data_IF_174269314236
#
_entry.id   IF_174269314236
#
_cell.length_a   1.000
_cell.length_b   1.000
_cell.length_c   1.000
_cell.angle_alpha   90.00
_cell.angle_beta   90.00
_cell.angle_gamma   90.00
#
_symmetry.space_group_name_H-M   'P 1'
#
loop_
_entity.id
_entity.type
_entity.pdbx_description
1 polymer ?
#
# COMPACT_ATOMS: atom_id res chain seq x y z
N UNK A 1 28.18 14.33 -21.09
CA UNK A 1 29.37 13.48 -21.12
C UNK A 1 28.83 12.75 -19.75
N UNK A 2 28.73 11.23 -19.77
CA UNK A 2 28.19 10.54 -18.56
C UNK A 2 29.47 10.11 -18.11
N UNK A 3 29.48 10.07 -16.31
CA UNK A 3 30.25 9.01 -15.88
C UNK A 3 30.03 7.93 -15.76
N UNK A 4 30.66 6.77 -16.03
CA UNK A 4 30.64 5.27 -15.45
C UNK A 4 31.05 5.37 -14.40
N UNK A 5 30.66 4.73 -13.21
CA UNK A 5 31.48 4.11 -12.69
C UNK A 5 31.75 2.03 -12.52
N UNK A 6 32.67 1.92 -12.54
CA UNK A 6 33.23 0.46 -12.33
C UNK A 6 33.47 -0.40 -11.23
N UNK A 7 32.51 -1.01 -10.69
CA UNK A 7 32.63 -1.26 -9.51
C UNK A 7 33.49 -2.51 -9.30
N UNK A 8 34.33 -3.01 -9.99
CA UNK A 8 35.94 -3.45 -10.09
C UNK A 8 37.01 -2.93 -9.37
N UNK A 9 36.78 -1.37 -9.30
CA UNK A 9 38.13 0.06 -8.88
C UNK A 9 37.66 0.01 -7.61
N UNK A 10 38.63 0.47 -6.79
CA UNK A 10 38.96 1.28 -5.71
C UNK A 10 38.50 2.83 -6.21
N UNK A 11 37.76 3.36 -5.52
CA UNK A 11 37.91 4.86 -5.39
C UNK A 11 38.73 5.79 -5.54
N UNK A 12 39.72 5.42 -4.63
CA UNK A 12 41.19 5.72 -5.09
C UNK A 12 42.44 5.54 -6.45
N UNK A 13 41.61 4.82 -7.63
CA UNK A 13 42.34 5.01 -8.70
C UNK A 13 41.62 5.42 -10.23
N UNK A 14 40.34 5.60 -9.52
CA UNK A 14 39.66 7.48 -10.25
C UNK A 14 40.00 8.40 -9.77
N UNK A 15 40.94 8.96 -8.55
CA UNK A 15 41.70 10.18 -7.95
C UNK A 15 42.90 10.17 -8.61
N UNK A 16 43.20 9.08 -9.27
CA UNK A 16 44.66 9.08 -9.53
C UNK A 16 44.89 9.08 -11.10
N UNK A 17 43.82 9.59 -11.85
CA UNK A 17 44.04 9.94 -13.32
C UNK A 17 44.77 11.11 -13.25
N UNK A 18 45.87 11.11 -14.28
CA UNK A 18 46.17 12.15 -14.78
C UNK A 18 45.11 13.47 -15.57
N UNK A 19 44.42 13.55 -16.02
CA UNK A 19 43.18 14.44 -16.45
C UNK A 19 42.07 14.09 -15.35
N UNK A 20 42.17 13.70 -14.32
CA UNK A 20 41.38 14.11 -13.19
C UNK A 20 41.97 15.41 -12.51
N UNK A 21 41.28 16.23 -12.94
CA UNK A 21 40.94 17.14 -11.56
C UNK A 21 40.12 17.17 -11.09
N UNK A 22 40.43 16.84 -9.37
CA UNK A 22 38.75 17.25 -8.49
C UNK A 22 38.16 18.57 -8.65
N UNK A 23 37.27 18.93 -9.17
CA UNK A 23 36.75 20.10 -9.30
C UNK A 23 36.51 20.78 -7.80
N UNK A 24 37.09 21.64 -6.98
CA UNK A 24 36.56 22.33 -5.57
C UNK A 24 35.48 22.72 -5.52
N UNK A 25 34.89 22.07 -4.40
CA UNK A 25 33.23 22.78 -4.29
C UNK A 25 33.01 23.88 -4.24
N UNK A 26 33.86 24.81 -3.84
CA UNK A 26 33.77 26.08 -4.47
C UNK A 26 33.50 26.37 -6.26
N UNK A 27 34.46 26.12 -6.38
CA UNK A 27 34.23 25.76 -7.75
C UNK A 27 33.14 25.82 -8.68
N UNK A 28 32.43 24.33 -7.77
CA UNK A 28 31.21 23.96 -8.72
C UNK A 28 30.40 25.01 -7.63
N UNK A 29 30.13 25.55 -7.10
CA UNK A 29 29.24 26.24 -6.06
C UNK A 29 28.94 27.63 -7.18
N UNK A 30 30.32 28.38 -7.73
CA UNK A 30 30.38 29.13 -8.74
C UNK A 30 30.09 28.91 -9.86
N UNK A 31 29.79 27.98 -10.27
CA UNK A 31 29.25 27.21 -11.95
C UNK A 31 27.84 26.78 -11.53
N UNK A 32 27.04 26.79 -10.24
CA UNK A 32 26.36 26.72 -9.79
C UNK A 32 25.30 27.91 -10.28
N UNK A 33 26.12 28.95 -9.33
CA UNK A 33 25.11 30.31 -9.34
C UNK A 33 25.54 31.25 -10.75
N UNK A 34 26.50 30.62 -11.31
CA UNK A 34 26.81 31.03 -13.01
C UNK A 34 25.34 30.17 -13.92
N UNK A 35 24.55 29.54 -13.55
CA UNK A 35 23.73 28.84 -14.37
C UNK A 35 23.81 27.29 -14.80
N UNK A 36 24.71 26.60 -14.33
CA UNK A 36 25.08 25.27 -14.33
C UNK A 36 24.06 24.24 -13.58
N UNK A 37 23.10 23.85 -14.60
CA UNK A 37 22.41 23.06 -14.45
C UNK A 37 22.44 21.58 -13.44
N UNK A 38 22.89 21.46 -12.21
CA UNK A 38 22.75 19.68 -12.11
C UNK A 38 21.97 18.85 -12.02
N UNK A 39 20.71 19.38 -12.77
CA UNK A 39 19.77 18.37 -13.00
C UNK A 39 19.48 19.02 -14.57
N UNK A 40 19.64 17.32 -15.29
CA UNK A 40 19.13 17.63 -16.78
C UNK A 40 17.63 18.27 -16.90
N UNK A 41 16.92 18.61 -17.91
CA UNK A 41 15.68 19.20 -18.08
C UNK A 41 15.14 17.79 -18.23
N UNK A 42 15.58 16.72 -19.13
CA UNK A 42 14.85 15.54 -18.88
C UNK A 42 14.38 15.04 -17.03
N UNK A 43 15.39 15.06 -16.69
CA UNK A 43 15.08 14.65 -15.20
C UNK A 43 14.45 15.86 -14.38
N UNK A 44 14.11 17.06 -14.75
CA UNK A 44 13.34 17.74 -14.20
C UNK A 44 11.72 17.20 -15.03
N UNK A 45 11.63 17.06 -16.32
CA UNK A 45 10.46 16.38 -16.68
C UNK A 45 10.16 15.29 -16.10
N UNK A 46 10.96 14.70 -16.08
CA UNK A 46 10.26 12.59 -15.23
C UNK A 46 9.64 13.28 -13.80
N UNK A 47 10.61 13.82 -13.44
CA UNK A 47 10.14 14.45 -11.77
C UNK A 47 8.31 14.91 -12.00
N UNK A 48 8.43 16.19 -12.88
CA UNK A 48 7.31 16.54 -13.09
C UNK A 48 6.19 15.30 -13.44
N UNK A 49 6.40 14.85 -14.04
CA UNK A 49 5.28 13.60 -14.78
C UNK A 49 5.32 12.20 -13.30
N UNK A 50 6.17 12.06 -12.61
CA UNK A 50 5.94 11.57 -11.26
C UNK A 50 5.31 11.85 -10.56
N UNK A 51 5.40 13.32 -9.98
CA UNK A 51 4.30 14.38 -9.43
C UNK A 51 2.96 14.38 -10.01
N UNK A 52 2.94 14.55 -11.31
CA UNK A 52 1.25 14.49 -11.60
C UNK A 52 0.38 12.95 -11.84
N UNK A 53 1.84 12.03 -12.40
CA UNK A 53 1.06 10.50 -11.52
C UNK A 53 0.21 10.30 -10.16
N UNK A 54 1.48 10.42 -9.17
CA UNK A 54 1.26 10.99 -7.51
C UNK A 54 0.06 11.50 -7.00
N UNK A 55 -0.22 12.73 -7.68
CA UNK A 55 -1.46 14.04 -7.32
C UNK A 55 -2.50 12.83 -7.41
N UNK A 56 -2.67 12.52 -9.00
CA UNK A 56 -3.83 11.29 -9.22
C UNK A 56 -4.09 10.18 -8.84
N UNK A 57 -3.27 9.42 -7.99
CA UNK A 57 -3.09 8.78 -7.28
C UNK A 57 -3.81 9.10 -5.93
N UNK A 58 -3.22 10.49 -5.41
CA UNK A 58 -3.93 10.82 -4.72
C UNK A 58 -5.47 11.26 -4.49
N UNK A 59 -6.10 11.52 -5.58
CA UNK A 59 -7.43 11.85 -5.86
C UNK A 59 -7.75 10.61 -6.37
N UNK A 60 -7.56 9.25 -6.67
CA UNK A 60 -8.23 8.26 -6.52
C UNK A 60 -8.45 7.90 -5.09
N UNK A 61 -7.24 8.05 -4.34
CA UNK A 61 -7.29 7.26 -2.92
C UNK A 61 -8.02 7.90 -2.32
N UNK A 62 -8.54 9.79 -2.22
CA UNK A 62 -9.26 10.10 -1.50
C UNK A 62 -10.29 10.16 -1.61
N UNK A 63 -11.09 9.79 -3.21
CA UNK A 63 -12.44 9.68 -3.37
C UNK A 63 -12.65 8.03 -3.09
N UNK A 64 -11.62 7.01 -2.88
CA UNK A 64 -12.11 5.66 -2.30
C UNK A 64 -12.22 5.97 -1.24
N UNK A 65 -11.06 6.83 -0.21
CA UNK A 65 -11.41 6.79 1.69
C UNK A 65 -12.86 7.29 1.84
N UNK A 66 -13.10 8.42 0.98
CA UNK A 66 -14.60 9.08 1.16
C UNK A 66 -15.48 8.05 0.63
N UNK A 67 -15.80 7.43 -0.19
CA UNK A 67 -16.60 5.98 -0.11
C UNK A 67 -16.87 5.21 0.80
N UNK A 68 -15.65 5.03 1.12
CA UNK A 68 -15.57 3.98 2.53
C UNK A 68 -16.44 4.53 3.55
N UNK A 69 -15.47 5.85 3.70
CA UNK A 69 -16.03 6.20 5.36
C UNK A 69 -17.37 6.69 5.85
N UNK A 70 -18.27 7.54 4.40
CA UNK A 70 -19.49 7.69 3.84
C UNK A 70 -20.59 6.49 4.35
N UNK A 71 -19.69 5.30 3.97
CA UNK A 71 -20.86 4.03 3.82
C UNK A 71 -20.14 3.24 5.25
N UNK A 72 -19.00 3.83 5.96
CA UNK A 72 -18.83 2.95 6.97
C UNK A 72 -19.99 1.97 8.03
N UNK A 73 -20.84 2.97 8.40
CA UNK A 73 -21.64 2.48 8.81
C UNK A 73 -22.50 1.06 8.38
N UNK A 74 -23.14 1.06 7.34
CA UNK A 74 -23.33 -0.32 6.51
C UNK A 74 -22.29 -1.34 6.19
N UNK A 75 -20.65 -0.69 6.04
CA UNK A 75 -19.79 -1.98 5.98
C UNK A 75 -19.56 -2.46 7.10
N UNK A 76 -20.03 -1.84 8.28
CA UNK A 76 -19.93 -2.43 9.62
C UNK A 76 -21.11 -3.38 9.89
N UNK A 77 -21.80 -2.80 9.62
CA UNK A 77 -23.44 -4.19 9.44
C UNK A 77 -23.54 -5.36 8.99
N UNK A 78 -22.91 -5.21 7.79
CA UNK A 78 -22.14 -6.17 7.31
C UNK A 78 -20.97 -6.84 7.37
N UNK A 79 -20.32 -6.44 8.27
CA UNK A 79 -19.26 -7.01 8.54
C UNK A 79 -18.78 -8.65 8.59
N UNK A 80 -20.07 -9.53 9.22
CA UNK A 80 -19.55 -10.86 9.01
C UNK A 80 -19.95 -11.07 7.70
N UNK A 81 -20.40 -10.42 7.14
CA UNK A 81 -21.33 -11.46 5.49
C UNK A 81 -19.73 -10.47 4.19
N UNK A 82 -18.82 -10.07 4.70
CA UNK A 82 -17.14 -8.91 4.56
C UNK A 82 -16.83 -9.71 4.74
N UNK A 83 -16.47 -10.43 5.81
CA UNK A 83 -15.39 -11.19 6.43
C UNK A 83 -15.67 -12.85 5.56
N UNK A 84 -17.11 -13.21 5.24
CA UNK A 84 -17.26 -14.74 5.15
C UNK A 84 -16.94 -14.72 3.04
N UNK A 85 -17.27 -13.61 2.67
CA UNK A 85 -17.33 -13.57 1.31
C UNK A 85 -15.63 -13.25 0.59
N UNK A 86 -15.06 -13.66 -0.04
CA UNK A 86 -13.45 -13.98 -0.28
C UNK A 86 -13.55 -12.38 -1.31
N UNK A 87 -14.48 -12.71 -2.18
CA UNK A 87 -14.02 -11.42 -3.35
C UNK A 87 -14.46 -9.89 -2.30
N UNK A 88 -15.09 -10.18 -1.63
CA UNK A 88 -15.21 -8.56 -0.67
C UNK A 88 -13.90 -8.11 0.44
N UNK A 89 -13.39 -9.46 1.26
CA UNK A 89 -12.34 -9.89 1.90
C UNK A 89 -11.48 -9.29 0.94
N UNK A 90 -11.02 -9.43 -0.10
CA UNK A 90 -9.59 -9.36 -0.17
C UNK A 90 -9.55 -7.55 -1.25
N UNK A 91 -10.78 -6.92 -0.88
CA UNK A 91 -10.76 -5.66 -1.70
C UNK A 91 -9.74 -4.89 -0.56
N UNK A 92 -8.72 -4.33 -1.53
CA UNK A 92 -7.84 -3.13 -1.00
C UNK A 92 -8.38 -2.10 -0.38
N UNK A 93 -8.02 -1.80 1.23
CA UNK A 93 -8.15 -0.96 1.57
C UNK A 93 -6.66 0.09 2.53
N UNK A 94 -5.68 -0.10 1.57
CA UNK A 94 -4.41 0.71 2.67
C UNK A 94 -4.99 2.19 2.75
N UNK A 95 -5.65 2.45 1.50
CA UNK A 95 -6.01 4.23 1.56
C UNK A 95 -6.39 4.75 3.13
N UNK A 96 -7.29 3.87 3.47
CA UNK A 96 -8.03 4.03 4.94
C UNK A 96 -7.64 4.31 5.85
N UNK A 97 -6.52 3.98 6.40
CA UNK A 97 -5.94 4.38 7.31
C UNK A 97 -4.47 4.96 7.33
N UNK A 98 -4.32 6.42 7.80
CA UNK A 98 -2.90 7.04 8.03
C UNK A 98 -2.44 6.83 9.16
N UNK A 99 -0.93 6.34 9.14
CA UNK A 99 -0.09 6.10 10.15
C UNK A 99 1.20 7.30 9.93
N UNK A 100 2.23 6.85 11.12
CA UNK A 100 3.63 7.56 10.68
C UNK A 100 3.95 7.70 12.16
N UNK A 101 5.25 8.14 12.19
CA UNK A 101 5.94 8.28 13.74
C UNK A 101 7.46 8.94 13.57
N UNK A 102 7.50 9.69 14.22
CA UNK A 102 8.77 10.32 14.66
C UNK A 102 10.32 9.34 14.49
N UNK A 103 11.24 9.80 13.72
CA UNK A 103 12.33 8.23 13.19
C UNK A 103 11.86 7.68 12.62
N UNK A 104 10.47 6.86 12.53
CA UNK A 104 10.07 5.47 11.17
C UNK A 104 9.45 5.94 10.49
N UNK A 105 9.16 7.06 10.18
CA UNK A 105 8.48 8.37 8.80
C UNK A 105 7.25 8.03 8.57
N UNK A 106 6.11 7.63 7.48
CA UNK A 106 4.88 7.60 7.57
C UNK A 106 4.89 5.74 7.68
N UNK A 107 3.87 5.34 7.62
CA UNK A 107 3.36 3.82 7.75
C UNK A 107 3.24 3.61 6.50
N UNK A 108 3.83 2.67 5.89
CA UNK A 108 3.30 2.10 4.81
C UNK A 108 2.28 0.90 5.04
N UNK A 109 1.02 0.91 4.30
CA UNK A 109 -0.02 0.08 4.15
C UNK A 109 0.07 -0.40 2.90
N UNK A 110 0.68 -0.42 2.13
CA UNK A 110 1.17 -1.00 0.71
C UNK A 110 2.33 -2.03 1.17
N UNK A 111 2.71 -2.85 0.03
CA UNK A 111 4.43 -3.33 -0.27
C UNK A 111 4.16 -3.51 -1.89
N UNK A 112 4.72 -3.27 -2.33
CA UNK A 112 5.44 -4.07 -3.99
C UNK A 112 6.53 -5.15 -3.60
N UNK A 113 6.52 -6.05 -4.40
CA UNK A 113 7.30 -7.25 -5.08
C UNK A 113 6.87 -7.56 -6.49
N UNK A 114 8.29 -8.20 -6.56
CA UNK A 114 8.21 -8.70 -7.78
C UNK A 114 8.56 -10.09 -7.75
N UNK A 115 7.28 -10.21 -8.70
CA UNK A 115 6.95 -11.66 -9.36
C UNK A 115 7.12 -11.91 -11.15
N UNK A 116 7.93 -12.82 -11.29
CA UNK A 116 7.78 -13.34 -12.48
C UNK A 116 8.35 -11.87 -13.70
N UNK A 117 8.92 -10.64 -13.22
CA UNK A 117 9.42 -9.47 -13.88
C UNK A 117 7.57 -8.89 -13.85
N UNK A 118 7.09 -8.72 -12.96
CA UNK A 118 5.78 -7.97 -12.60
C UNK A 118 5.51 -7.69 -11.46
N UNK A 119 5.80 -6.25 -11.36
CA UNK A 119 5.73 -5.56 -10.18
C UNK A 119 3.83 -6.30 -9.77
N UNK A 120 3.62 -6.45 -8.48
CA UNK A 120 2.74 -6.54 -8.07
C UNK A 120 2.63 -5.90 -6.47
N UNK A 121 1.41 -5.17 -6.43
CA UNK A 121 1.68 -4.13 -5.20
C UNK A 121 0.13 -4.90 -4.07
N UNK A 122 0.36 -5.27 -3.12
CA UNK A 122 -0.43 -5.54 -1.85
C UNK A 122 -0.83 -4.63 -1.12
N UNK A 123 -1.37 -4.08 -0.76
CA UNK A 123 -2.45 -3.69 0.21
C UNK A 123 -2.67 -4.44 1.63
N UNK A 124 -3.08 -3.58 2.23
CA UNK A 124 -3.99 -3.86 3.23
C UNK A 124 -5.08 -4.09 2.80
N UNK A 125 -6.10 -5.23 3.48
CA UNK A 125 -7.05 -6.13 2.54
C UNK A 125 -8.32 -5.55 3.87
N UNK A 126 -9.22 -5.48 3.31
CA UNK A 126 -10.29 -4.76 3.85
C UNK A 126 -10.97 -5.59 4.94
N UNK A 127 -10.87 -6.75 4.96
CA UNK A 127 -11.03 -7.81 6.13
C UNK A 127 -10.40 -7.56 7.49
N UNK A 128 -9.09 -7.27 7.05
CA UNK A 128 -7.54 -7.33 8.03
C UNK A 128 -8.29 -6.21 8.92
N UNK A 129 -8.26 -4.79 7.67
CA UNK A 129 -8.73 -3.62 8.73
C UNK A 129 -9.82 -3.56 9.44
N UNK A 130 -11.02 -4.42 8.98
CA UNK A 130 -12.47 -4.64 9.75
C UNK A 130 -12.10 -5.05 11.13
N UNK A 131 -10.77 -6.29 10.93
CA UNK A 131 -10.25 -7.25 11.98
C UNK A 131 -10.10 -6.20 13.23
N UNK A 132 -8.51 -5.41 12.03
CA UNK A 132 -7.88 -3.79 13.04
C UNK A 132 -8.95 -3.39 14.12
N UNK A 133 -9.72 -3.29 13.22
CA UNK A 133 -10.93 -2.16 13.73
C UNK A 133 -11.88 -3.03 14.79
N UNK A 134 -11.41 -4.24 15.06
CA UNK A 134 -12.29 -4.69 16.00
C UNK A 134 -11.71 -4.78 17.55
N UNK A 135 -10.07 -4.59 17.24
CA UNK A 135 -9.43 -4.55 18.80
C UNK A 135 -9.56 -3.07 19.55
N UNK A 136 -9.22 -3.50 20.96
CA UNK A 136 -9.45 -2.07 22.01
C UNK A 136 -8.74 -1.01 21.56
N UNK A 137 -7.16 -1.36 20.98
CA UNK A 137 -6.55 -0.20 20.37
C UNK A 137 -7.00 0.63 19.57
N UNK A 138 -7.97 -0.03 18.71
CA UNK A 138 -8.57 0.70 17.19
C UNK A 138 -9.89 0.90 17.50
N UNK A 139 -10.51 0.84 18.21
CA UNK A 139 -11.77 0.86 18.85
C UNK A 139 -12.08 2.19 19.98
N UNK A 140 -12.95 3.08 20.18
CA UNK A 140 -13.34 4.17 20.64
C UNK A 140 -14.54 4.48 21.44
N UNK A 141 -15.18 4.26 22.54
CA UNK A 141 -16.63 4.88 22.51
C UNK A 141 -16.88 6.12 22.03
N UNK A 142 -18.12 6.44 21.63
CA UNK A 142 -18.12 7.86 20.74
C UNK A 142 -19.55 8.05 21.62
N UNK A 143 -19.76 9.80 21.88
CA UNK A 143 -20.40 10.40 22.82
C UNK A 143 -22.11 9.88 22.66
N UNK A 144 -22.30 9.45 20.92
CA UNK A 144 -23.19 9.27 20.50
C UNK A 144 -23.83 7.74 21.14
N UNK A 145 -23.05 6.64 21.95
CA UNK A 145 -23.34 5.62 22.59
C UNK A 145 -22.94 4.23 20.82
N UNK A 146 -22.32 5.17 19.99
CA UNK A 146 -21.60 4.23 19.07
C UNK A 146 -20.34 3.70 19.05
N UNK A 147 -19.50 3.12 17.98
CA UNK A 147 -18.15 2.90 18.08
C UNK A 147 -17.68 3.72 17.09
N UNK A 148 -16.65 4.35 17.14
CA UNK A 148 -15.95 4.96 16.73
C UNK A 148 -14.60 4.25 16.58
N UNK A 149 -13.71 4.35 14.99
CA UNK A 149 -12.81 3.32 14.75
C UNK A 149 -11.61 4.42 14.35
N UNK A 150 -10.40 4.00 14.81
CA UNK A 150 -8.80 4.46 14.70
C UNK A 150 -8.61 4.65 12.81
N UNK A 151 -8.92 5.82 12.20
CA UNK A 151 -8.71 6.23 11.50
C UNK A 151 -7.44 6.79 10.87
N UNK A 152 -6.73 7.39 11.69
CA UNK A 152 -5.05 8.06 11.71
C UNK A 152 -4.82 8.15 12.94
N UNK A 153 -3.02 7.63 13.29
CA UNK A 153 -2.18 8.48 14.25
C UNK A 153 -0.85 8.82 14.16
N UNK A 154 -0.07 9.38 14.67
CA UNK A 154 0.82 9.74 14.92
C UNK A 154 1.73 9.57 16.44
N UNK A 155 3.18 9.41 16.54
CA UNK A 155 3.34 9.23 17.87
C UNK A 155 5.20 9.37 17.69
N UNK A 156 5.66 8.68 19.06
CA UNK A 156 6.83 8.66 19.20
C UNK A 156 7.40 6.71 19.56
N UNK A 157 8.23 6.31 18.90
CA UNK A 157 8.45 5.11 18.70
C UNK A 157 9.44 5.11 20.53
N UNK A 158 10.17 6.19 20.79
CA UNK A 158 10.84 6.23 21.80
C UNK A 158 10.50 6.93 22.95
N UNK A 159 9.60 7.87 23.03
CA UNK A 159 8.26 8.24 24.12
C UNK A 159 6.91 6.67 24.04
N UNK A 160 6.70 6.17 23.32
CA UNK A 160 5.42 5.56 23.45
C UNK A 160 4.45 6.50 23.19
N UNK A 161 4.62 7.46 22.86
CA UNK A 161 3.14 8.72 22.83
C UNK A 161 2.79 8.71 21.58
N UNK A 162 1.50 8.78 21.77
CA UNK A 162 0.95 8.82 20.75
C UNK A 162 -0.79 9.92 20.00
N UNK A 163 -1.03 10.45 19.22
CA UNK A 163 -2.45 11.18 19.11
C UNK A 163 -3.07 10.53 17.91
N UNK A 164 -3.99 9.97 18.12
CA UNK A 164 -4.69 9.49 17.07
C UNK A 164 -6.09 9.71 16.81
N UNK A 165 -6.54 10.17 16.03
CA UNK A 165 -8.25 10.42 15.45
C UNK A 165 -8.96 9.34 15.24
N UNK A 166 -10.43 9.02 15.95
CA UNK A 166 -11.18 7.94 15.51
C UNK A 166 -12.52 8.73 14.57
N UNK A 167 -13.05 7.74 13.99
CA UNK A 167 -14.39 8.22 13.00
C UNK A 167 -15.54 7.69 13.84
N UNK A 168 -16.34 8.10 13.97
CA UNK A 168 -17.63 7.50 14.25
C UNK A 168 -18.69 6.92 12.87
N UNK A 169 -19.10 5.95 12.46
CA UNK A 169 -19.91 5.46 11.14
C UNK A 169 -21.34 6.05 11.62
N UNK A 170 -21.65 6.55 12.83
CA UNK A 170 -23.09 6.37 13.29
C UNK A 170 -23.56 7.92 13.22
N UNK A 171 -22.84 8.99 14.19
CA UNK A 171 -22.67 10.53 13.78
C UNK A 171 -21.83 10.91 13.11
N UNK A 172 -21.13 10.18 12.16
CA UNK A 172 -19.57 10.93 11.84
C UNK A 172 -18.82 12.16 11.89
N UNK A 173 -19.29 12.11 13.11
CA UNK A 173 -18.14 13.19 13.97
C UNK A 173 -16.27 12.65 14.05
N UNK A 174 -15.77 13.01 14.15
CA UNK A 174 -14.21 12.77 14.62
C UNK A 174 -13.68 12.81 16.23
N UNK A 175 -13.66 12.03 16.70
CA UNK A 175 -12.75 12.19 18.02
C UNK A 175 -11.15 12.09 18.37
N UNK A 176 -10.62 13.29 18.79
CA UNK A 176 -9.20 12.84 19.38
C UNK A 176 -9.32 11.76 20.52
N UNK A 177 -8.02 10.95 20.04
CA UNK A 177 -7.67 9.88 21.52
C UNK A 177 -6.36 10.21 21.56
N UNK A 178 -5.92 10.06 22.90
CA UNK A 178 -4.80 10.53 23.60
C UNK A 178 -4.65 9.21 24.27
N UNK A 179 -3.25 8.99 24.79
CA UNK A 179 -2.93 8.12 25.50
C UNK A 179 -2.80 6.24 25.58
N UNK A 180 -2.68 6.38 24.14
CA UNK A 180 -2.64 4.96 23.40
C UNK A 180 -1.37 4.98 23.06
N UNK A 181 -0.43 3.51 22.88
CA UNK A 181 0.50 3.48 22.79
C UNK A 181 0.65 3.47 21.25
N UNK A 182 2.04 4.13 20.50
CA UNK A 182 2.16 4.41 19.46
C UNK A 182 2.82 2.98 18.81
N UNK A 183 3.73 1.85 19.80
CA UNK A 183 3.94 1.15 19.02
C UNK A 183 2.97 0.40 18.97
N UNK A 184 1.99 0.21 19.31
CA UNK A 184 1.04 -0.93 19.58
C UNK A 184 -0.02 -0.30 18.55
N UNK A 185 -0.24 0.83 17.78
CA UNK A 185 -0.40 1.33 16.72
C UNK A 185 0.55 0.54 15.40
N UNK A 186 1.46 1.15 15.00
CA UNK A 186 2.56 0.91 14.59
C UNK A 186 2.59 -0.31 14.21
N UNK A 187 2.87 -1.35 15.08
CA UNK A 187 3.93 -2.68 15.36
C UNK A 187 2.00 -3.88 14.44
N UNK A 188 1.14 -3.26 15.52
CA UNK A 188 -0.13 -4.18 14.52
C UNK A 188 -0.31 -4.04 13.25
N UNK A 189 0.07 -2.98 12.81
CA UNK A 189 -0.23 -2.41 11.32
C UNK A 189 0.76 -3.29 10.43
N UNK A 190 1.18 -3.18 11.03
CA UNK A 190 2.80 -3.44 9.88
C UNK A 190 2.96 -5.41 10.05
N UNK A 191 2.36 -5.72 11.30
CA UNK A 191 2.34 -7.22 11.23
C UNK A 191 1.09 -7.74 10.29
N UNK A 192 -0.09 -7.01 10.63
CA UNK A 192 -1.00 -7.27 9.79
C UNK A 192 -1.14 -7.38 8.33
N UNK A 193 -0.49 -6.23 7.76
CA UNK A 193 0.31 -6.19 6.32
C UNK A 193 1.11 -7.09 6.20
N UNK A 194 1.89 -7.42 6.60
CA UNK A 194 2.86 -8.35 6.53
C UNK A 194 2.67 -9.73 6.53
N UNK A 195 1.16 -10.22 7.30
CA UNK A 195 0.50 -11.84 6.94
C UNK A 195 -0.03 -11.15 5.74
N UNK A 196 -0.90 -10.09 5.42
CA UNK A 196 -1.80 -10.04 4.24
C UNK A 196 -1.00 -11.07 3.15
N UNK A 197 0.60 -9.82 2.84
CA UNK A 197 1.50 -10.23 2.05
C UNK A 197 1.77 -11.72 1.52
N UNK A 198 2.04 -11.83 3.04
CA UNK A 198 2.35 -13.54 3.00
C UNK A 198 1.45 -14.73 2.42
N UNK A 199 0.09 -13.88 2.91
CA UNK A 199 -1.09 -14.57 2.51
C UNK A 199 -0.98 -14.79 1.08
N UNK A 200 -0.95 -13.45 0.43
CA UNK A 200 -0.58 -13.07 -1.10
C UNK A 200 -0.01 -14.06 -1.75
N UNK A 201 1.10 -13.64 -1.32
CA UNK A 201 2.17 -14.70 -1.55
C UNK A 201 2.33 -15.96 -1.77
N UNK A 202 2.08 -16.53 -0.62
CA UNK A 202 1.44 -17.89 -0.53
C UNK A 202 0.40 -18.89 -1.70
N UNK A 203 -0.55 -17.71 -2.17
CA UNK A 203 -1.58 -18.34 -2.66
C UNK A 203 -0.82 -18.11 -4.46
N UNK A 204 -0.35 -17.08 -4.42
CA UNK A 204 0.70 -16.83 -5.90
C UNK A 204 0.97 -17.84 -6.24
N UNK A 205 2.03 -18.24 -5.47
CA UNK A 205 2.96 -19.67 -5.49
C UNK A 205 2.15 -20.70 -5.31
N UNK A 206 1.22 -21.21 -4.54
CA UNK A 206 0.39 -21.95 -4.75
C UNK A 206 -0.21 -22.50 -6.37
N UNK A 207 -1.20 -20.89 -6.97
CA UNK A 207 -1.60 -21.15 -7.98
C UNK A 207 -0.34 -21.25 -9.62
N UNK A 208 0.72 -20.41 -9.18
CA UNK A 208 1.68 -21.20 -10.19
C UNK A 208 2.20 -22.39 -10.37
N UNK A 209 2.41 -22.90 -9.15
CA UNK A 209 3.20 -24.08 -8.87
C UNK A 209 1.92 -25.60 -9.60
N UNK A 210 0.59 -25.04 -9.54
CA UNK A 210 -0.56 -25.50 -10.38
C UNK A 210 -0.59 -25.61 -11.61
N UNK A 211 -0.29 -24.25 -12.17
CA UNK A 211 -0.67 -23.84 -13.17
C UNK A 211 1.01 -24.63 -14.32
N UNK A 212 2.07 -24.57 -13.18
CA UNK A 212 3.30 -25.20 -13.77
C UNK A 212 2.70 -26.94 -14.39
N UNK A 213 1.72 -27.55 -12.87
CA UNK A 213 1.85 -29.28 -13.29
C UNK A 213 1.10 -29.45 -14.30
N UNK A 214 -0.34 -28.37 -14.71
CA UNK A 214 -0.89 -28.84 -16.00
C UNK A 214 -0.31 -28.46 -16.72
N UNK A 215 0.47 -27.49 -16.73
CA UNK A 215 1.55 -27.12 -17.93
C UNK A 215 1.68 -28.13 -18.65
N UNK A 216 2.53 -29.22 -17.57
CA UNK A 216 3.62 -30.47 -17.99
C UNK A 216 2.71 -31.38 -18.82
N UNK A 217 1.55 -31.44 -18.15
CA UNK A 217 0.40 -32.46 -18.51
C UNK A 217 0.30 -32.49 -19.73
N UNK A 218 0.34 -30.88 -20.28
CA UNK A 218 -0.34 -30.93 -21.80
C UNK A 218 0.97 -31.00 -22.75
N UNK A 219 2.05 -30.66 -22.36
CA UNK A 219 3.18 -30.63 -22.88
C UNK A 219 3.18 -32.12 -23.35
N UNK A 220 3.51 -32.94 -22.56
CA UNK A 220 3.25 -34.70 -22.66
C UNK A 220 2.40 -35.08 -23.36
N UNK A 221 1.13 -34.92 -23.45
CA UNK A 221 -0.14 -34.55 -24.69
C UNK A 221 0.23 -34.41 -25.95
N UNK A 222 0.87 -33.81 -26.20
CA UNK A 222 1.37 -33.51 -27.23
C UNK A 222 0.59 -31.90 -27.59
N UNK A 223 -0.42 -31.42 -27.23
CA UNK A 223 -0.97 -30.27 -27.11
C UNK A 223 -0.07 -29.23 -26.92
N UNK A 224 0.77 -28.30 -27.55
CA UNK A 224 1.55 -26.88 -27.65
C UNK A 224 0.98 -26.11 -28.48
N UNK A 225 0.56 -25.18 -28.46
CA UNK A 225 0.65 -23.88 -29.18
C UNK A 225 0.75 -22.90 -28.57
N UNK A 226 2.47 -22.43 -27.91
CA UNK A 226 2.45 -21.49 -27.45
C UNK A 226 2.62 -21.06 -25.14
N UNK A 227 3.81 -20.39 -24.88
CA UNK A 227 4.13 -21.10 -24.30
C UNK A 227 4.12 -20.14 -22.90
N UNK A 228 3.14 -19.87 -22.30
CA UNK A 228 3.38 -19.55 -20.90
C UNK A 228 2.58 -20.02 -19.79
N UNK A 229 3.20 -20.38 -18.48
CA UNK A 229 2.43 -20.98 -17.74
C UNK A 229 1.58 -20.01 -16.89
N UNK A 230 1.72 -18.66 -16.94
CA UNK A 230 0.58 -17.94 -17.37
C UNK A 230 -0.52 -17.90 -17.64
N UNK A 231 -0.53 -18.23 -18.31
CA UNK A 231 -2.18 -18.39 -19.56
C UNK A 231 -3.16 -19.08 -18.72
N UNK A 232 -2.73 -20.15 -17.65
CA UNK A 232 -3.79 -20.70 -16.77
C UNK A 232 -4.12 -19.82 -15.22
N UNK A 233 -3.25 -18.99 -14.80
CA UNK A 233 -3.35 -18.08 -14.09
C UNK A 233 -4.32 -17.41 -13.59
N UNK A 234 -5.18 -17.66 -13.17
CA UNK A 234 -6.51 -17.01 -12.82
C UNK A 234 -6.62 -16.61 -11.58
N UNK A 235 -7.37 -15.27 -11.38
CA UNK A 235 -7.76 -14.64 -10.33
C UNK A 235 -8.88 -15.53 -9.32
N UNK A 236 -9.56 -14.99 -8.11
CA UNK A 236 -10.50 -15.78 -7.48
C UNK A 236 -11.67 -15.04 -8.04
N UNK A 237 -12.85 -15.24 -8.91
CA UNK A 237 -13.63 -15.04 -9.33
C UNK A 237 -13.57 -13.43 -10.32
N UNK A 238 -15.02 -12.88 -10.14
CA UNK A 238 -15.29 -11.73 -10.57
C UNK A 238 -14.40 -10.65 -10.00
N UNK A 239 -13.80 -9.84 -10.60
CA UNK A 239 -13.39 -8.45 -9.82
C UNK A 239 -14.23 -7.04 -9.08
N UNK A 240 -14.25 -7.69 -7.63
CA UNK A 240 -14.90 -6.66 -7.01
C UNK A 240 -14.34 -5.79 -6.41
N UNK A 241 -15.14 -4.24 -6.72
CA UNK A 241 -14.00 -3.35 -5.94
C UNK A 241 -15.21 -2.28 -4.82
N UNK A 242 -15.14 -1.62 -3.91
CA UNK A 242 -15.44 -1.32 -2.83
C UNK A 242 -16.74 -0.61 -3.51
N UNK A 243 -17.09 0.23 -4.67
CA UNK A 243 -18.33 0.69 -4.53
C UNK A 243 -19.21 -0.59 -5.19
N UNK A 244 -18.78 -1.59 -6.45
CA UNK A 244 -19.52 -3.02 -6.24
C UNK A 244 -20.10 -3.26 -5.50
N UNK A 245 -19.33 -3.68 -3.81
CA UNK A 245 -20.13 -4.52 -2.81
C UNK A 245 -20.51 -3.68 -2.13
N UNK A 246 -20.40 -2.47 -2.14
CA UNK A 246 -21.20 -1.42 -1.00
C UNK A 246 -22.81 -1.25 -2.00
N UNK A 247 -23.33 -1.58 -2.85
CA UNK A 247 -24.14 -2.05 -3.99
C UNK A 247 -24.84 -2.97 -3.79
N UNK A 248 -24.25 -3.99 -3.48
CA UNK A 248 -24.57 -5.23 -3.57
C UNK A 248 -25.14 -5.29 -2.15
N UNK A 249 -23.99 -4.51 -1.24
CA UNK A 249 -25.15 -4.68 0.46
C UNK A 249 -26.19 -3.96 0.56
N UNK A 250 -26.29 -3.02 -0.32
CA UNK A 250 -27.40 -2.16 -0.33
C UNK A 250 -28.50 -2.79 -0.98
N UNK A 251 -28.71 -3.31 -2.01
CA UNK A 251 -29.75 -4.41 -2.72
C UNK A 251 -29.86 -5.38 -1.77
N UNK A 252 -29.12 -6.27 -0.82
CA UNK A 252 -29.62 -7.10 0.15
C UNK A 252 -30.73 -6.34 1.16
N UNK A 253 -30.06 -5.34 1.58
CA UNK A 253 -30.80 -4.98 2.63
C UNK A 253 -32.08 -4.17 2.15
N UNK A 254 -32.53 -3.59 0.99
CA UNK A 254 -33.49 -3.83 0.25
C UNK A 254 -34.56 -4.50 -0.20
N UNK A 255 -33.47 -6.23 -0.12
CA UNK A 255 -34.56 -7.28 -0.25
C UNK A 255 -35.26 -8.08 0.44
N UNK A 256 -34.81 -8.08 1.78
CA UNK A 256 -35.27 -8.22 2.99
C UNK A 256 -35.77 -7.02 4.12
N UNK A 257 -36.78 -6.31 3.38
CA UNK A 257 -37.76 -5.46 3.90
C UNK A 257 -39.31 -5.79 3.10
#
# INVERSE_FOLDING_TARGET
MAIIFDDSRSINDYLKKPDSHPESFVSMCKRQAAGLKLISDEMEKERKEQEELHELQEKRFERKKKLLFDNLDLIMRHRDEILATPRYANIDAHYAIKGGGLYVGPLHTSRAFNIAGSIVRVGLRLATLLRIWETDQFKVECKCGGTAVIRSFTGSPLSGSSRATAYCPECKQEIRVKNRSFGQYFWFLQTSLSEDVETVAKSIIAKWTLAEAEYEKKVEKGNYKDPRPGAEFHGDGEPCNLETMINELRLNENVNI
#
